data_IF_221134504356
#
_entry.id   IF_221134504356
#
_cell.length_a   1.000
_cell.length_b   1.000
_cell.length_c   1.000
_cell.angle_alpha   90.00
_cell.angle_beta   90.00
_cell.angle_gamma   90.00
#
_symmetry.space_group_name_H-M   'P 1'
#
loop_
_entity.id
_entity.type
_entity.pdbx_description
1 polymer ?
#
# COMPACT_ATOMS: atom_id res chain seq x y z
N UNK A 1 -9.77 -7.14 -16.85
CA UNK A 1 -8.82 -6.91 -15.92
C UNK A 1 -10.27 -5.58 -15.22
N UNK A 2 -10.63 -5.62 -13.87
CA UNK A 2 -11.43 -5.00 -13.36
C UNK A 2 -10.47 -3.96 -12.91
N UNK A 3 -11.12 -2.45 -12.94
CA UNK A 3 -10.71 -1.26 -12.80
C UNK A 3 -9.99 -0.94 -11.01
N UNK A 4 -10.33 -2.12 -9.96
CA UNK A 4 -10.11 -2.26 -9.34
C UNK A 4 -8.59 -2.89 -8.55
N UNK A 5 -8.16 -3.51 -9.94
CA UNK A 5 -6.57 -4.16 -9.92
C UNK A 5 -5.51 -2.36 -9.96
N UNK A 6 -6.05 -1.78 -11.07
CA UNK A 6 -5.21 -0.14 -11.19
C UNK A 6 -4.80 0.33 -9.63
N UNK A 7 -5.55 0.09 -8.75
CA UNK A 7 -5.41 0.79 -7.41
C UNK A 7 -4.65 -0.21 -6.84
N UNK A 8 -4.45 -1.22 -6.90
CA UNK A 8 -3.39 -1.96 -6.35
C UNK A 8 -1.87 -1.29 -7.07
N UNK A 9 -1.48 -1.24 -8.17
CA UNK A 9 -0.23 -0.48 -8.93
C UNK A 9 -0.05 0.97 -7.92
N UNK A 10 -1.18 1.63 -7.57
CA UNK A 10 -1.04 3.59 -7.12
C UNK A 10 0.33 3.17 -5.93
N UNK A 11 -0.29 2.07 -5.00
CA UNK A 11 0.78 2.66 -4.12
C UNK A 11 2.59 1.83 -4.18
N UNK A 12 2.97 1.28 -5.01
CA UNK A 12 4.30 1.00 -5.76
C UNK A 12 4.85 2.28 -6.16
N UNK A 13 4.04 3.33 -6.99
CA UNK A 13 4.32 4.33 -8.01
C UNK A 13 4.83 5.20 -6.74
N UNK A 14 3.64 5.84 -6.13
CA UNK A 14 3.86 6.70 -4.98
C UNK A 14 4.94 5.93 -3.96
N UNK A 15 5.11 5.15 -3.44
CA UNK A 15 6.45 4.68 -2.60
C UNK A 15 7.56 4.97 -3.06
N UNK A 16 7.65 4.86 -4.30
CA UNK A 16 8.87 4.93 -5.54
C UNK A 16 9.56 6.66 -5.54
N UNK A 17 8.05 7.65 -5.85
CA UNK A 17 8.33 9.01 -5.76
C UNK A 17 8.47 9.95 -4.80
N UNK A 18 8.53 9.37 -3.67
CA UNK A 18 8.66 9.80 -2.31
C UNK A 18 10.15 10.69 -2.42
N UNK A 19 10.81 9.25 -2.10
CA UNK A 19 12.36 9.06 -1.82
C UNK A 19 13.01 9.90 -2.78
N UNK A 20 12.64 9.37 -4.26
CA UNK A 20 13.34 10.04 -5.73
C UNK A 20 13.31 11.50 -5.26
N UNK A 21 12.37 12.03 -5.12
CA UNK A 21 12.22 13.52 -5.09
C UNK A 21 12.46 14.02 -3.98
N UNK A 22 12.34 13.43 -2.54
CA UNK A 22 12.87 13.80 -1.26
C UNK A 22 13.62 13.39 -0.98
N UNK A 23 15.08 13.56 -0.78
CA UNK A 23 15.93 12.59 -0.17
C UNK A 23 16.99 12.71 0.56
N UNK A 24 15.96 13.46 2.02
CA UNK A 24 16.61 14.22 3.01
C UNK A 24 16.46 14.07 4.06
N UNK A 25 17.47 14.06 5.40
CA UNK A 25 16.86 13.63 6.67
C UNK A 25 15.89 14.32 6.95
N UNK A 26 15.54 15.76 6.94
CA UNK A 26 14.45 16.42 7.08
C UNK A 26 13.52 16.40 6.02
N UNK A 27 11.83 16.16 6.27
CA UNK A 27 11.27 16.39 7.61
C UNK A 27 11.13 15.36 8.44
N UNK A 28 11.45 14.94 9.67
CA UNK A 28 11.16 13.70 10.22
C UNK A 28 10.16 12.72 9.96
N UNK A 29 10.03 11.73 9.69
CA UNK A 29 8.18 10.91 9.76
C UNK A 29 8.61 10.09 10.39
N UNK A 30 7.62 10.06 11.79
CA UNK A 30 7.53 8.78 12.94
C UNK A 30 9.08 8.54 13.78
N UNK A 31 9.68 10.05 13.41
CA UNK A 31 10.59 10.27 14.37
C UNK A 31 12.13 9.21 13.42
N UNK A 32 11.85 8.86 11.84
CA UNK A 32 12.67 8.43 11.26
C UNK A 32 12.82 9.82 9.88
N UNK A 33 14.00 9.37 9.33
CA UNK A 33 14.61 10.51 8.35
C UNK A 33 13.39 9.89 7.34
N UNK A 34 13.11 11.21 6.32
CA UNK A 34 12.07 11.14 5.51
C UNK A 34 11.76 9.57 4.45
N UNK A 35 12.53 9.14 4.10
CA UNK A 35 12.60 8.01 3.06
C UNK A 35 12.38 6.72 4.11
N UNK A 36 13.15 6.86 5.56
CA UNK A 36 12.65 5.58 6.24
C UNK A 36 11.20 5.48 6.56
N UNK A 37 10.88 6.41 7.51
CA UNK A 37 9.50 6.66 7.86
C UNK A 37 8.72 6.74 6.57
N UNK A 38 8.79 7.69 5.13
CA UNK A 38 7.71 7.31 4.35
C UNK A 38 7.84 5.98 3.53
N UNK A 39 8.67 4.93 3.49
CA UNK A 39 8.70 3.69 3.00
C UNK A 39 7.84 2.84 4.34
N UNK A 40 8.22 3.33 5.57
CA UNK A 40 7.30 2.54 6.63
C UNK A 40 5.88 2.77 6.63
N UNK A 41 5.38 4.19 6.00
CA UNK A 41 4.30 4.20 6.34
C UNK A 41 3.59 3.70 4.98
N UNK A 42 4.29 3.47 3.69
CA UNK A 42 3.74 3.17 2.40
C UNK A 42 3.71 1.50 2.74
N UNK A 43 4.39 0.66 3.48
CA UNK A 43 4.14 -0.66 3.98
C UNK A 43 2.58 -0.79 4.57
N UNK A 44 2.31 -0.10 5.60
CA UNK A 44 0.99 -0.68 6.38
C UNK A 44 0.16 0.46 5.10
N UNK A 45 0.11 1.11 4.19
CA UNK A 45 -0.93 1.08 3.17
C UNK A 45 -0.90 0.28 1.95
N UNK A 46 -0.19 -0.15 2.04
CA UNK A 46 0.07 -1.00 0.92
C UNK A 46 -0.74 -2.98 1.56
N UNK A 47 -0.84 -3.19 2.85
CA UNK A 47 -1.44 -3.79 3.78
C UNK A 47 -2.92 -3.60 3.69
N UNK A 48 -3.28 -2.42 4.04
CA UNK A 48 -4.68 -1.84 3.64
C UNK A 48 -5.29 -1.80 2.39
N UNK A 49 -4.19 -1.40 1.50
CA UNK A 49 -4.98 -1.73 -0.16
C UNK A 49 -5.19 -3.27 0.05
N UNK A 50 -4.58 -3.97 -0.24
CA UNK A 50 -4.55 -5.38 -0.53
C UNK A 50 -5.70 -5.68 0.09
N UNK A 51 -6.50 -5.52 1.72
CA UNK A 51 -7.55 -5.52 2.66
C UNK A 51 -8.58 -5.52 1.79
N UNK A 52 -8.38 -4.09 1.09
CA UNK A 52 -9.63 -3.81 0.67
C UNK A 52 -9.88 -4.31 -0.89
N UNK A 53 -8.56 -4.63 -1.54
CA UNK A 53 -8.91 -5.25 -2.42
C UNK A 53 -9.58 -6.79 -2.43
N UNK A 54 -8.89 -7.42 -1.46
CA UNK A 54 -9.53 -8.91 -0.90
C UNK A 54 -11.06 -8.87 -0.41
N UNK A 55 -11.21 -7.57 0.26
CA UNK A 55 -12.53 -7.11 0.80
C UNK A 55 -13.82 -6.92 -0.64
N UNK A 56 -13.34 -6.49 -1.11
CA UNK A 56 -14.26 -5.71 -2.87
C UNK A 56 -14.21 -6.72 -3.59
N UNK A 57 -12.60 -7.51 -4.11
CA UNK A 57 -13.36 -8.87 -4.74
C UNK A 57 -14.42 -9.36 -4.86
N UNK A 58 -15.30 -9.74 -5.74
CA UNK A 58 -16.54 -10.71 -5.89
C UNK A 58 -16.08 -11.98 -6.02
N UNK A 59 -14.51 -12.37 -6.57
CA UNK A 59 -14.12 -13.85 -6.78
C UNK A 59 -13.91 -14.09 -5.00
N UNK A 60 -13.46 -13.07 -4.53
CA UNK A 60 -13.02 -13.73 -3.05
C UNK A 60 -14.18 -14.15 -1.81
N UNK A 61 -14.94 -14.17 -2.61
CA UNK A 61 -16.58 -14.31 -1.58
C UNK A 61 -17.39 -15.32 -1.75
N UNK A 62 -16.59 -16.12 -2.84
CA UNK A 62 -17.04 -17.98 -2.86
C UNK A 62 -15.93 -18.77 -2.17
N UNK A 63 -14.84 -18.00 -1.80
CA UNK A 63 -13.86 -18.87 -0.65
C UNK A 63 -14.13 -19.21 0.92
N UNK A 64 -15.20 -17.46 1.07
CA UNK A 64 -15.12 -17.44 2.29
C UNK A 64 -16.08 -18.24 3.61
N UNK A 65 -16.56 -19.87 2.62
CA UNK A 65 -17.75 -20.48 3.61
C UNK A 65 -16.90 -21.91 3.61
N UNK A 66 -15.55 -22.38 3.62
CA UNK A 66 -15.14 -23.83 2.81
C UNK A 66 -14.04 -23.57 3.92
N UNK A 67 -14.15 -23.31 5.42
CA UNK A 67 -12.97 -23.55 6.49
C UNK A 67 -14.22 -24.28 7.31
N UNK A 68 -14.32 -25.82 7.38
CA UNK A 68 -14.08 -26.91 8.49
C UNK A 68 -13.33 -27.28 8.52
#
# INVERSE_FOLDING_TARGET
>A
MKPIHWIAALPCIVMLLGPVLHNEVDPLILGMPFPLGWITVWILITAVVMALVYALDPANRDGAGAGR
#
